data_IF_302210346776
#
_entry.id   IF_302210346776
#
_cell.length_a   1.000
_cell.length_b   1.000
_cell.length_c   1.000
_cell.angle_alpha   90.00
_cell.angle_beta   90.00
_cell.angle_gamma   90.00
#
_symmetry.space_group_name_H-M   'P 1'
#
loop_
_entity.id
_entity.type
_entity.pdbx_description
1 polymer ?
#
# COMPACT_ATOMS: atom_id res chain seq x y z
N UNK A 1 -12.11 7.19 -14.24
CA UNK A 1 -10.21 7.21 -14.94
C UNK A 1 -10.02 8.04 -16.32
N UNK A 2 -11.13 7.91 -16.83
CA UNK A 2 -11.47 8.84 -18.52
C UNK A 2 -10.13 9.90 -18.63
N UNK A 3 -10.98 10.91 -17.19
CA UNK A 3 -10.38 12.09 -17.24
C UNK A 3 -9.15 12.58 -16.96
N UNK A 4 -8.61 11.79 -15.78
CA UNK A 4 -6.95 11.38 -15.41
C UNK A 4 -6.33 10.66 -16.60
N UNK A 5 -6.62 10.11 -17.24
CA UNK A 5 -5.79 9.38 -18.44
C UNK A 5 -5.76 10.06 -19.78
N UNK A 6 -6.75 11.12 -19.84
CA UNK A 6 -6.48 12.43 -20.82
C UNK A 6 -5.71 13.49 -20.07
N UNK A 7 -5.17 13.19 -19.39
CA UNK A 7 -4.61 14.20 -18.60
C UNK A 7 -3.18 13.64 -18.39
N UNK A 8 -2.75 12.35 -19.35
CA UNK A 8 -1.24 11.87 -19.18
C UNK A 8 -1.21 10.88 -17.81
N UNK A 9 -2.31 10.97 -16.81
CA UNK A 9 -1.82 10.75 -15.36
C UNK A 9 -2.59 9.09 -15.39
N UNK A 10 -1.83 8.32 -14.48
CA UNK A 10 -2.71 7.23 -13.93
C UNK A 10 -3.62 7.14 -12.86
N UNK A 11 -4.50 6.44 -13.19
CA UNK A 11 -5.81 6.01 -12.04
C UNK A 11 -5.36 5.07 -11.27
N UNK A 12 -5.57 5.61 -9.71
CA UNK A 12 -5.46 4.52 -8.93
C UNK A 12 -6.65 4.66 -7.49
N UNK A 13 -7.15 3.48 -7.37
CA UNK A 13 -7.68 3.11 -6.73
C UNK A 13 -7.97 2.65 -4.87
N UNK A 14 -8.67 2.80 -4.04
CA UNK A 14 -8.08 2.03 -2.52
C UNK A 14 -9.54 1.54 -2.74
N UNK A 15 -8.95 -0.23 -2.18
CA UNK A 15 -10.00 -1.35 -1.23
C UNK A 15 -9.45 -1.84 -0.18
N UNK A 16 -9.87 -2.86 0.29
CA UNK A 16 -9.47 -3.57 1.97
C UNK A 16 -9.72 -4.94 1.86
N UNK A 17 -8.87 -5.99 1.96
CA UNK A 17 -8.52 -7.49 1.72
C UNK A 17 -9.99 -8.25 2.93
N UNK A 18 -10.05 -7.37 4.23
CA UNK A 18 -10.87 -7.49 4.82
C UNK A 18 -12.82 -7.38 4.67
N UNK A 19 -13.47 -7.66 5.34
CA UNK A 19 -14.87 -7.18 4.72
C UNK A 19 -15.24 -5.83 4.57
N UNK A 20 -14.40 -5.08 5.83
CA UNK A 20 -14.95 -3.73 5.34
C UNK A 20 -13.86 -2.81 5.12
N UNK A 21 -13.55 -1.87 4.66
CA UNK A 21 -12.66 -0.80 4.43
C UNK A 21 -12.13 -0.10 5.86
N UNK A 22 -11.39 0.46 6.15
CA UNK A 22 -10.67 1.07 7.13
C UNK A 22 -11.97 2.34 7.93
N UNK A 23 -13.13 2.74 7.00
CA UNK A 23 -14.05 3.96 6.50
C UNK A 23 -14.96 2.82 7.04
N UNK A 24 -15.23 2.08 7.20
CA UNK A 24 -16.90 1.31 7.10
C UNK A 24 -17.34 0.86 6.32
N UNK A 25 -16.73 0.93 5.03
CA UNK A 25 -17.45 0.71 3.47
C UNK A 25 -17.04 -1.17 3.37
N UNK A 26 -17.93 -1.83 2.31
CA UNK A 26 -17.52 -2.65 2.09
C UNK A 26 -16.05 -2.80 1.65
N UNK A 27 -15.59 -3.62 2.03
CA UNK A 27 -14.00 -4.62 1.54
C UNK A 27 -14.35 -5.80 0.32
N UNK A 28 -13.61 -6.06 -0.09
CA UNK A 28 -13.39 -7.16 -1.26
C UNK A 28 -13.45 -8.52 -0.67
N UNK A 29 -13.34 -8.53 0.69
CA UNK A 29 -13.39 -10.10 0.87
C UNK A 29 -14.50 -11.32 0.61
N UNK A 30 -14.48 -12.13 -0.21
CA UNK A 30 -15.47 -12.70 -0.73
C UNK A 30 -15.46 -11.95 -2.27
N UNK A 31 -15.30 -11.44 -2.94
CA UNK A 31 -15.53 -10.44 -3.97
C UNK A 31 -14.21 -10.12 -4.73
N UNK A 32 -13.33 -11.02 -4.54
CA UNK A 32 -11.83 -10.22 -5.15
C UNK A 32 -11.86 -10.24 -7.03
N UNK A 33 -12.65 -11.53 -7.06
CA UNK A 33 -12.68 -11.87 -8.74
C UNK A 33 -13.69 -10.70 -9.48
N UNK A 34 -14.67 -10.37 -8.44
CA UNK A 34 -15.87 -9.53 -9.30
C UNK A 34 -15.30 -7.82 -9.37
N UNK A 35 -14.97 -7.70 -7.71
CA UNK A 35 -13.68 -6.57 -7.63
C UNK A 35 -12.87 -6.20 -8.84
N UNK A 36 -11.92 -7.09 -8.74
CA UNK A 36 -10.92 -7.03 -9.94
C UNK A 36 -11.35 -6.85 -11.36
N UNK A 37 -12.53 -7.16 -11.88
CA UNK A 37 -12.78 -7.18 -13.07
C UNK A 37 -13.51 -5.87 -13.12
N UNK A 38 -14.55 -5.20 -12.06
CA UNK A 38 -14.51 -4.02 -12.29
C UNK A 38 -13.65 -3.07 -12.12
N UNK A 39 -12.67 -3.47 -11.69
CA UNK A 39 -11.28 -2.40 -11.83
C UNK A 39 -10.78 -2.40 -13.17
N UNK A 40 -11.05 -3.60 -13.88
CA UNK A 40 -10.30 -3.40 -14.49
C UNK A 40 -11.24 -2.74 -15.91
N UNK A 41 -12.33 -2.91 -15.93
CA UNK A 41 -13.75 -1.76 -16.57
C UNK A 41 -13.76 -0.77 -16.10
N UNK A 42 -13.05 -0.13 -15.23
CA UNK A 42 -13.20 1.66 -14.97
C UNK A 42 -11.63 1.81 -15.70
N UNK A 43 -10.73 0.70 -15.85
CA UNK A 43 -9.77 1.42 -16.51
C UNK A 43 -8.42 1.80 -15.23
N UNK A 44 -8.42 0.96 -14.04
CA UNK A 44 -7.77 1.26 -13.53
C UNK A 44 -6.06 0.71 -13.29
N UNK A 45 -5.68 1.58 -12.94
CA UNK A 45 -3.66 1.28 -13.11
C UNK A 45 -3.14 0.84 -11.47
N UNK A 46 -3.44 1.17 -10.87
CA UNK A 46 -3.02 1.22 -9.45
C UNK A 46 -4.17 0.59 -8.77
N UNK A 47 -3.54 -0.73 -7.66
CA UNK A 47 -4.87 -0.88 -6.39
C UNK A 47 -4.29 -0.54 -5.03
N UNK A 48 -4.31 0.53 -4.09
CA UNK A 48 -3.77 0.15 -3.22
C UNK A 48 -4.73 -0.67 -2.27
N UNK A 49 -4.57 -1.80 -1.81
CA UNK A 49 -5.25 -3.06 -0.99
C UNK A 49 -4.77 -2.96 0.82
N UNK A 50 -5.94 -2.54 1.39
CA UNK A 50 -5.95 -2.20 2.98
C UNK A 50 -5.88 -3.49 3.68
N UNK A 51 -5.90 -3.74 5.00
CA UNK A 51 -5.73 -4.95 6.11
C UNK A 51 -6.83 -4.59 6.80
N UNK A 52 -7.50 -3.67 7.21
CA UNK A 52 -8.71 -3.62 8.16
C UNK A 52 -10.15 -4.91 7.93
N UNK A 53 -10.49 -5.30 9.33
CA UNK A 53 -11.71 -5.71 9.51
C UNK A 53 -11.04 -7.54 8.34
N UNK A 54 -9.73 -7.56 8.78
CA UNK A 54 -9.43 -8.90 8.29
C UNK A 54 -10.04 -10.40 8.84
N UNK A 55 -10.49 -10.50 10.16
CA UNK A 55 -11.33 -11.31 10.59
C UNK A 55 -10.40 -12.54 11.12
N UNK A 56 -9.12 -12.84 11.06
CA UNK A 56 -8.07 -13.75 11.17
C UNK A 56 -7.52 -14.51 9.94
N UNK A 57 -7.91 -13.86 8.50
CA UNK A 57 -7.49 -14.06 7.57
C UNK A 57 -5.85 -14.19 7.83
N UNK A 58 -5.33 -15.15 6.69
CA UNK A 58 -3.60 -15.33 6.42
C UNK A 58 -3.45 -14.15 5.53
N UNK A 59 -2.92 -13.36 5.73
CA UNK A 59 -2.32 -11.97 4.61
C UNK A 59 -1.67 -12.31 3.62
N UNK A 60 -0.72 -13.79 3.47
CA UNK A 60 -0.29 -14.27 2.40
C UNK A 60 -1.58 -14.89 1.52
N UNK A 61 -2.30 -15.50 1.89
CA UNK A 61 -3.91 -15.87 0.89
C UNK A 61 -4.34 -14.82 0.75
N UNK A 62 -5.19 -13.92 1.50
CA UNK A 62 -5.67 -12.67 0.86
C UNK A 62 -4.94 -12.01 0.16
N UNK A 63 -3.93 -11.31 -0.04
CA UNK A 63 -3.34 -10.80 -0.82
C UNK A 63 -3.03 -11.36 -2.33
N UNK A 64 -2.69 -12.92 -1.96
CA UNK A 64 -2.17 -13.89 -3.54
C UNK A 64 -3.74 -14.11 -4.04
N UNK A 65 -5.11 -14.39 -3.15
CA UNK A 65 -6.27 -14.24 -4.05
C UNK A 65 -6.46 -13.06 -4.64
N UNK A 66 -6.32 -11.94 -4.43
CA UNK A 66 -6.38 -10.54 -5.21
C UNK A 66 -5.39 -10.41 -6.23
N UNK A 67 -4.35 -10.63 -6.08
CA UNK A 67 -3.33 -11.00 -6.88
C UNK A 67 -3.58 -11.48 -8.12
N UNK A 68 -4.23 -12.70 -7.70
CA UNK A 68 -4.70 -13.83 -8.90
C UNK A 68 -5.71 -12.99 -9.94
N UNK A 69 -7.02 -12.95 -9.08
CA UNK A 69 -8.27 -11.79 -9.23
C UNK A 69 -7.69 -11.15 -10.24
N UNK A 70 -6.99 -9.85 -10.13
CA UNK A 70 -5.96 -9.08 -10.61
C UNK A 70 -5.37 -9.59 -11.90
N UNK A 71 -5.07 -10.64 -11.83
CA UNK A 71 -4.20 -10.77 -13.17
C UNK A 71 -5.23 -11.70 -14.13
N UNK A 72 -6.19 -12.01 -13.74
CA UNK A 72 -7.16 -13.13 -14.52
C UNK A 72 -8.29 -11.65 -15.23
N UNK A 73 -8.28 -10.58 -14.42
CA UNK A 73 -8.71 -9.05 -15.15
C UNK A 73 -8.27 -9.06 -16.60
N UNK A 74 -7.24 -9.43 -16.53
CA UNK A 74 -6.31 -9.24 -17.92
C UNK A 74 -5.76 -7.70 -18.05
N UNK A 75 -5.98 -6.99 -17.19
CA UNK A 75 -5.67 -5.77 -16.64
C UNK A 75 -4.38 -5.35 -16.28
N UNK A 76 -3.24 -4.96 -16.91
CA UNK A 76 -1.85 -4.82 -15.68
C UNK A 76 -2.63 -3.38 -14.94
N UNK A 77 -2.49 -4.07 -13.75
CA UNK A 77 -2.56 -3.23 -12.41
C UNK A 77 -1.25 -3.39 -11.33
N UNK A 78 -0.86 -2.04 -11.06
CA UNK A 78 0.15 -1.99 -9.75
C UNK A 78 -0.31 -2.33 -8.64
N UNK A 79 -0.23 -3.26 -7.69
CA UNK A 79 -0.74 -3.92 -6.51
C UNK A 79 -0.22 -3.28 -5.32
N UNK A 80 -0.38 -2.71 -4.46
CA UNK A 80 -0.07 -1.99 -3.33
C UNK A 80 -0.53 -2.92 -2.18
N UNK A 81 0.52 -3.61 -1.27
CA UNK A 81 0.16 -4.66 -0.05
C UNK A 81 0.21 -3.63 1.20
N UNK A 82 -1.18 -3.45 1.74
CA UNK A 82 -1.35 -2.41 2.89
C UNK A 82 -1.45 -3.35 4.24
N UNK A 83 -0.56 -3.98 4.76
CA UNK A 83 -1.12 -4.64 6.21
C UNK A 83 -0.09 -4.05 7.20
N UNK A 84 0.71 -3.04 6.91
CA UNK A 84 1.17 -2.21 8.11
C UNK A 84 3.04 -2.69 8.23
N UNK A 85 3.12 -3.54 7.87
CA UNK A 85 4.10 -4.25 7.76
C UNK A 85 3.72 -5.71 9.45
N UNK A 86 3.05 -5.94 9.83
CA UNK A 86 2.77 -6.84 10.55
C UNK A 86 3.16 -8.04 10.60
N UNK A 87 2.69 -8.69 9.36
CA UNK A 87 3.31 -9.92 8.74
C UNK A 87 4.63 -10.11 8.19
N UNK A 88 5.47 -8.81 7.92
CA UNK A 88 6.95 -8.77 7.79
C UNK A 88 6.53 -8.81 6.06
N UNK A 89 5.61 -8.02 5.14
CA UNK A 89 5.38 -8.74 3.98
C UNK A 89 6.52 -8.67 2.93
N UNK A 90 7.35 -7.90 3.34
CA UNK A 90 9.35 -8.11 2.76
C UNK A 90 9.56 -9.39 2.52
N UNK A 91 9.49 -10.24 3.06
CA UNK A 91 9.74 -11.70 3.41
C UNK A 91 8.99 -12.77 2.13
N UNK A 92 7.56 -12.29 1.79
CA UNK A 92 6.72 -12.76 1.45
C UNK A 92 5.77 -12.35 -0.20
N UNK A 93 6.15 -10.85 0.03
CA UNK A 93 5.08 -10.08 -1.00
C UNK A 93 5.98 -10.31 -2.48
N UNK A 94 7.39 -10.51 -2.29
CA UNK A 94 7.60 -10.92 -3.85
C UNK A 94 7.13 -11.97 -4.88
N UNK A 95 6.19 -10.82 -6.06
CA UNK A 95 5.30 -11.69 -6.87
C UNK A 95 3.92 -11.60 -6.38
N UNK A 96 3.68 -11.12 -5.02
CA UNK A 96 2.16 -11.41 -5.03
C UNK A 96 1.79 -9.55 -5.14
N UNK A 97 2.28 -8.64 -4.84
CA UNK A 97 2.79 -7.13 -5.00
C UNK A 97 3.64 -6.44 -5.66
N UNK A 98 3.46 -5.16 -5.94
CA UNK A 98 4.73 -4.54 -6.59
C UNK A 98 5.07 -3.52 -5.62
N UNK A 99 4.69 -3.39 -4.36
CA UNK A 99 4.79 -2.49 -3.45
C UNK A 99 4.28 -3.27 -2.24
N UNK A 100 4.90 -2.92 -0.89
CA UNK A 100 4.70 -3.06 0.67
C UNK A 100 4.66 -2.13 1.54
N UNK A 101 3.17 -1.93 2.28
CA UNK A 101 4.04 -0.91 3.47
C UNK A 101 4.96 -1.70 4.74
N UNK A 102 5.41 -1.27 4.99
CA UNK A 102 6.82 -1.54 5.92
C UNK A 102 6.35 -1.39 7.91
N UNK A 103 5.83 -0.09 7.76
CA UNK A 103 5.27 -0.06 8.95
C UNK A 103 3.52 0.41 9.33
N UNK A 104 3.45 0.71 10.21
CA UNK A 104 1.42 1.45 10.74
C UNK A 104 1.98 2.92 9.89
N UNK A 105 0.99 4.06 9.53
CA UNK A 105 0.70 4.76 9.07
C UNK A 105 1.72 5.90 9.60
N UNK A 106 1.93 7.02 8.65
CA UNK A 106 2.93 8.14 9.27
C UNK A 106 2.03 8.95 9.76
N UNK A 107 2.59 9.40 10.94
CA UNK A 107 1.68 10.33 11.86
C UNK A 107 2.97 12.09 11.32
N UNK A 108 2.05 13.40 11.98
CA UNK A 108 2.49 14.32 12.08
C UNK A 108 3.24 14.33 13.42
N UNK A 109 4.62 13.98 13.31
CA UNK A 109 5.39 14.16 14.38
C UNK A 109 6.99 13.48 13.58
N UNK A 110 7.74 14.07 14.37
CA UNK A 110 9.83 13.89 13.74
C UNK A 110 9.53 12.60 14.62
N UNK A 111 9.65 11.90 15.95
CA UNK A 111 9.51 11.45 16.59
C UNK A 111 8.54 10.94 17.25
N UNK A 112 8.57 9.00 17.66
CA UNK A 112 7.30 8.58 18.46
C UNK A 112 6.53 8.09 17.77
N UNK A 113 5.56 7.16 18.57
CA UNK A 113 5.13 6.11 17.76
C UNK A 113 2.94 6.17 18.51
N UNK A 114 2.06 5.86 18.12
CA UNK A 114 0.54 5.64 18.98
C UNK A 114 0.12 5.07 19.19
N UNK A 115 -0.77 4.88 19.81
CA UNK A 115 -0.94 3.42 20.62
C UNK A 115 -1.98 2.64 19.15
N UNK A 116 -2.20 3.13 17.99
CA UNK A 116 -2.93 2.33 16.90
C UNK A 116 -2.15 2.10 16.36
N UNK A 117 -0.53 2.33 16.06
CA UNK A 117 0.56 1.23 15.83
C UNK A 117 1.37 2.60 14.62
N UNK A 118 0.74 4.03 14.71
CA UNK A 118 0.93 5.48 13.66
C UNK A 118 2.63 5.11 14.11
N UNK A 119 3.32 5.61 13.36
CA UNK A 119 4.90 5.73 13.57
C UNK A 119 4.85 7.21 12.69
N UNK A 120 5.98 7.65 13.60
CA UNK A 120 6.58 9.39 13.24
C UNK A 120 7.88 8.72 12.48
N UNK A 121 8.43 10.38 11.66
CA UNK A 121 9.40 10.31 10.22
C UNK A 121 10.58 9.30 10.73
N UNK A 122 10.68 9.79 11.63
CA UNK A 122 12.23 8.89 12.37
C UNK A 122 12.13 7.68 12.43
N UNK A 123 10.99 7.14 13.53
CA UNK A 123 10.75 5.97 13.33
C UNK A 123 10.25 5.09 12.35
N UNK A 124 9.62 5.86 11.00
CA UNK A 124 9.78 4.94 10.15
C UNK A 124 11.33 4.78 9.02
N UNK A 125 11.91 5.52 9.46
CA UNK A 125 12.95 5.96 8.66
C UNK A 125 13.92 4.88 9.23
N UNK A 126 14.07 4.29 10.46
CA UNK A 126 14.85 3.48 11.44
C UNK A 126 14.11 1.74 10.78
N UNK A 127 13.00 2.42 11.32
CA UNK A 127 12.54 0.40 10.84
C UNK A 127 12.62 0.42 8.52
N UNK A 128 12.92 0.96 7.94
CA UNK A 128 13.30 0.75 7.22
C UNK A 128 14.62 0.64 6.60
N UNK A 129 15.74 0.73 7.26
CA UNK A 129 16.96 0.57 7.12
C UNK A 129 17.67 -0.51 6.75
N UNK A 130 17.16 -1.67 7.55
CA UNK A 130 17.87 -2.71 7.28
C UNK A 130 17.03 -3.19 5.81
N UNK A 131 15.84 -2.72 5.60
CA UNK A 131 14.93 -3.42 4.66
C UNK A 131 15.57 -2.98 3.12
N UNK A 132 16.04 -2.48 2.74
CA UNK A 132 16.60 -2.16 1.91
C UNK A 132 17.44 -3.61 0.62
N UNK A 133 17.59 -4.87 1.33
CA UNK A 133 17.78 -5.60 0.67
C UNK A 133 16.43 -6.82 0.07
N UNK A 134 15.52 -6.19 0.04
CA UNK A 134 13.95 -7.01 -0.24
C UNK A 134 13.33 -6.01 -1.26
N UNK A 135 13.84 -4.61 -1.87
CA UNK A 135 13.54 -4.24 -2.40
C UNK A 135 14.03 -3.94 -4.22
N UNK A 136 13.62 -3.95 -5.18
CA UNK A 136 14.10 -4.16 -6.08
C UNK A 136 13.17 -3.45 -7.37
N UNK A 137 13.82 -3.77 -8.74
CA UNK A 137 12.48 -3.91 -9.74
C UNK A 137 11.51 -4.77 -9.99
N UNK A 138 10.65 -3.62 -10.23
CA UNK A 138 9.39 -4.57 -9.84
C UNK A 138 8.48 -4.88 -8.29
N UNK A 139 9.32 -4.39 -7.22
CA UNK A 139 9.07 -4.72 -6.04
C UNK A 139 9.50 -3.71 -5.23
N UNK A 140 8.98 -3.38 -4.16
CA UNK A 140 9.46 -1.92 -3.35
C UNK A 140 8.64 -1.87 -1.96
N UNK A 141 9.64 -1.74 -1.08
CA UNK A 141 9.79 -1.31 0.31
C UNK A 141 8.53 0.38 0.32
N UNK A 142 7.46 0.00 0.57
CA UNK A 142 6.62 1.50 1.05
C UNK A 142 6.58 2.06 2.29
N UNK A 143 7.48 2.90 3.09
CA UNK A 143 7.54 3.52 3.72
C UNK A 143 6.53 4.74 4.47
N UNK A 144 5.38 4.44 3.89
CA UNK A 144 4.12 5.80 3.53
C UNK A 144 4.59 6.58 2.86
N UNK A 145 3.37 7.71 3.08
CA UNK A 145 3.33 9.29 2.46
C UNK A 145 4.21 10.32 2.89
N UNK A 146 5.08 10.90 1.98
CA UNK A 146 5.29 12.25 2.61
C UNK A 146 4.53 12.83 3.40
N UNK A 147 5.30 13.57 4.66
CA UNK A 147 4.10 14.70 5.66
C UNK A 147 4.47 15.84 4.80
N UNK A 148 4.76 16.11 3.91
CA UNK A 148 5.58 17.41 3.34
C UNK A 148 3.92 18.99 3.11
N UNK A 149 4.35 19.78 4.42
CA UNK A 149 3.13 20.84 4.10
C UNK A 149 2.13 20.46 5.48
N UNK A 150 2.12 19.25 6.03
CA UNK A 150 1.46 18.88 7.33
C UNK A 150 2.18 19.40 8.66
N UNK A 151 2.72 20.50 8.91
CA UNK A 151 2.98 20.57 10.07
C UNK A 151 4.80 20.51 10.23
N UNK A 152 4.91 19.38 9.80
CA UNK A 152 6.40 19.12 9.68
C UNK A 152 7.37 20.26 8.18
N UNK A 153 7.89 20.21 9.05
CA UNK A 153 9.34 21.28 7.81
C UNK A 153 10.03 20.43 6.76
N UNK A 154 10.02 21.01 5.60
CA UNK A 154 11.23 20.74 4.81
C UNK A 154 12.09 20.20 5.19
N UNK A 155 12.98 20.36 6.42
CA UNK A 155 13.94 19.99 6.89
C UNK A 155 14.19 18.52 7.34
N UNK A 156 12.75 18.00 8.15
CA UNK A 156 12.71 16.99 8.80
C UNK A 156 12.20 15.89 7.97
N UNK A 157 12.02 16.36 6.48
CA UNK A 157 11.41 15.53 5.67
C UNK A 157 12.61 14.95 4.13
N UNK A 158 13.30 16.27 4.06
CA UNK A 158 14.48 15.76 3.35
C UNK A 158 15.34 14.59 3.52
N UNK A 159 15.27 13.72 4.19
CA UNK A 159 15.81 12.33 4.29
C UNK A 159 15.30 11.36 3.77
N UNK A 160 13.38 11.37 2.89
CA UNK A 160 12.27 11.05 2.42
C UNK A 160 13.61 10.88 1.02
N UNK A 161 13.36 11.83 0.97
CA UNK A 161 13.47 12.50 -0.81
C UNK A 161 14.37 11.67 -1.86
N UNK A 162 15.51 11.21 -1.23
CA UNK A 162 16.39 10.10 -1.76
C UNK A 162 15.37 8.98 -1.79
N UNK A 163 14.57 8.88 -1.31
CA UNK A 163 14.03 6.81 -1.17
C UNK A 163 12.85 7.24 -2.25
N UNK A 164 12.41 8.21 -3.14
CA UNK A 164 11.80 7.81 -3.95
C UNK A 164 12.44 8.55 -5.33
N UNK A 165 13.27 8.76 -5.56
CA UNK A 165 14.02 9.40 -6.65
C UNK A 165 14.09 8.03 -7.51
N UNK A 166 13.71 7.73 -8.57
CA UNK A 166 13.72 6.13 -9.46
C UNK A 166 15.27 5.91 -9.72
#
# INVERSE_FOLDING_TARGET
>A
ADYIHSKGLKFGIYSCAGSLTCAGRPGSRGYQFQDARTYAEWGVDFLKYDWCFDEGQSPQGAYRTMRDALKASGRPVVFSICEWGSSKPWTWAKGIGHLWRTTGDIINAFKGTVHWGGCSVVDIIDKNADLWPYAGPGHWNDPDMLQVGNGLSVRFQAPFLPLYVP
#
